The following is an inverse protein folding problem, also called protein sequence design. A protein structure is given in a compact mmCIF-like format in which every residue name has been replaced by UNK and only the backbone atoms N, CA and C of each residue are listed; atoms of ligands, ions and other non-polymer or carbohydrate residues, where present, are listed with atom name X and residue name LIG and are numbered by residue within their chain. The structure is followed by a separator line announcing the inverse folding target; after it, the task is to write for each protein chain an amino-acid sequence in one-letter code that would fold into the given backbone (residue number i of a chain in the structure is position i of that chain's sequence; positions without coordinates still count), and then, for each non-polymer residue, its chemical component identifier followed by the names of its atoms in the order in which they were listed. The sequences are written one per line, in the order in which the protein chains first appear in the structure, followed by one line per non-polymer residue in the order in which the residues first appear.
data_IF_691408162537
#
_entry.id   IF_691408162537
#
_cell.length_a   1.000
_cell.length_b   1.000
_cell.length_c   1.000
_cell.angle_alpha   90.00
_cell.angle_beta   90.00
_cell.angle_gamma   90.00
#
_symmetry.space_group_name_H-M   'P 1'
#
loop_
_entity.id
_entity.type
_entity.pdbx_description
1 polymer ?
#
# COMPACT_ATOMS: atom_id res chain seq x y z
N UNK A 1 -7.95 -34.82 -12.08
CA UNK A 1 -7.19 -33.81 -12.58
C UNK A 1 -6.68 -32.54 -11.27
N UNK A 2 -5.55 -32.72 -10.18
CA UNK A 2 -5.08 -32.50 -9.12
C UNK A 2 -3.83 -32.26 -9.58
N UNK A 3 -3.80 -31.06 -9.90
CA UNK A 3 -1.66 -30.62 -10.17
C UNK A 3 -1.42 -30.06 -9.41
N UNK A 4 -0.13 -30.39 -8.72
CA UNK A 4 1.00 -29.62 -7.97
C UNK A 4 0.35 -28.62 -6.49
N UNK A 5 0.74 -29.65 -5.69
CA UNK A 5 1.14 -28.65 -4.30
C UNK A 5 2.27 -27.79 -3.98
N UNK A 6 2.43 -26.96 -4.86
CA UNK A 6 3.79 -26.09 -4.72
C UNK A 6 3.58 -25.11 -2.99
N UNK A 7 4.45 -24.64 -1.93
CA UNK A 7 4.55 -24.48 -1.19
C UNK A 7 3.44 -23.79 -0.33
N UNK A 8 2.69 -24.00 0.84
CA UNK A 8 1.73 -23.42 1.81
C UNK A 8 2.07 -21.79 1.57
N UNK A 9 3.39 -21.25 1.46
CA UNK A 9 4.00 -20.07 1.52
C UNK A 9 2.87 -19.62 0.14
N UNK A 10 3.30 -19.98 -1.35
CA UNK A 10 3.07 -19.54 -2.13
C UNK A 10 1.64 -19.27 -2.59
N UNK A 11 0.78 -20.15 -2.38
CA UNK A 11 -0.77 -20.14 -1.57
C UNK A 11 -0.94 -19.22 -0.84
N UNK A 12 -0.97 -19.16 0.44
CA UNK A 12 -1.31 -17.99 0.99
C UNK A 12 -0.73 -16.64 0.53
N UNK A 13 0.35 -16.22 -0.27
CA UNK A 13 0.60 -14.84 -1.06
C UNK A 13 -0.57 -14.96 -2.01
N UNK A 14 -0.44 -15.70 -2.75
CA UNK A 14 -1.49 -15.83 -3.94
C UNK A 14 -3.25 -15.51 -3.47
N UNK A 15 -3.24 -16.14 -2.10
CA UNK A 15 -4.90 -15.23 -1.47
C UNK A 15 -4.81 -14.19 -1.11
N UNK A 16 -3.86 -13.96 -0.13
CA UNK A 16 -3.60 -12.13 -0.31
C UNK A 16 -3.39 -11.45 -1.29
N UNK A 17 -2.99 -11.96 -2.20
CA UNK A 17 -2.51 -11.03 -3.66
C UNK A 17 -3.94 -11.26 -4.01
N UNK A 18 -4.79 -11.92 -4.56
CA UNK A 18 -6.48 -12.03 -4.66
C UNK A 18 -6.86 -11.44 -3.75
N UNK A 19 -7.12 -11.20 -2.29
CA UNK A 19 -7.94 -10.74 -1.48
C UNK A 19 -7.58 -8.71 -1.72
N UNK A 20 -6.04 -8.34 -2.02
CA UNK A 20 -5.46 -6.99 -2.47
C UNK A 20 -6.43 -6.18 -3.23
N UNK A 21 -6.43 -7.10 -4.85
CA UNK A 21 -7.04 -7.28 -6.10
C UNK A 21 -8.45 -6.95 -5.64
N UNK A 22 -9.24 -7.75 -5.02
CA UNK A 22 -10.90 -7.66 -4.83
C UNK A 22 -10.86 -5.78 -4.14
N UNK A 23 -10.14 -6.01 -3.05
CA UNK A 23 -10.16 -4.36 -2.30
C UNK A 23 -9.88 -3.26 -3.37
N UNK A 24 -9.59 -3.55 -4.38
CA UNK A 24 -8.80 -2.34 -5.16
C UNK A 24 -9.83 -1.59 -5.88
N UNK A 25 -10.37 -0.41 -6.22
CA UNK A 25 -11.30 -0.32 -6.88
C UNK A 25 -11.15 0.36 -7.77
N UNK A 26 -9.63 -0.03 -8.41
CA UNK A 26 -9.65 0.44 -10.31
C UNK A 26 -9.10 -0.68 -10.92
N UNK A 27 -9.62 -2.11 -10.02
CA UNK A 27 -8.94 -3.05 -10.70
C UNK A 27 -10.45 -3.83 -11.11
N UNK A 28 -10.18 -4.68 -12.36
CA UNK A 28 -11.46 -5.18 -13.20
C UNK A 28 -11.95 -6.36 -12.16
N UNK A 29 -12.80 -7.01 -11.46
CA UNK A 29 -13.55 -8.07 -10.78
C UNK A 29 -13.01 -8.97 -11.60
N UNK A 30 -14.25 -9.57 -12.83
CA UNK A 30 -14.52 -10.48 -13.67
C UNK A 30 -13.14 -10.63 -14.63
N UNK A 31 -13.13 -9.95 -15.78
CA UNK A 31 -12.04 -10.08 -17.03
C UNK A 31 -11.34 -8.91 -16.68
N UNK A 32 -9.92 -9.14 -16.98
CA UNK A 32 -8.77 -8.32 -17.32
C UNK A 32 -7.60 -8.49 -15.88
N UNK A 33 -8.43 -8.89 -15.04
CA UNK A 33 -6.98 -8.44 -13.76
C UNK A 33 -5.79 -8.86 -14.13
N UNK A 34 -5.86 -9.65 -14.92
CA UNK A 34 -4.16 -10.24 -15.23
C UNK A 34 -3.22 -9.19 -16.06
N UNK A 35 -4.01 -8.90 -17.12
CA UNK A 35 -3.53 -7.51 -17.99
C UNK A 35 -3.59 -6.30 -17.00
N UNK A 36 -4.56 -5.75 -16.23
CA UNK A 36 -4.32 -5.09 -15.51
C UNK A 36 -3.28 -4.60 -14.43
N UNK A 37 -2.99 -6.03 -13.75
CA UNK A 37 -1.98 -6.17 -12.97
C UNK A 37 0.09 -6.12 -13.67
N UNK A 38 -0.47 -6.64 -15.07
CA UNK A 38 0.36 -6.35 -16.19
C UNK A 38 0.73 -5.22 -16.43
N UNK A 39 -0.38 -4.13 -16.53
CA UNK A 39 0.15 -2.85 -17.42
C UNK A 39 0.44 -1.92 -16.25
N UNK A 40 -0.03 -2.00 -14.63
CA UNK A 40 0.45 -1.01 -13.56
C UNK A 40 1.82 -1.44 -13.01
N UNK A 41 2.49 -2.82 -13.29
CA UNK A 41 4.10 -3.09 -13.42
C UNK A 41 4.74 -2.75 -14.54
N UNK A 42 4.18 -2.30 -15.79
CA UNK A 42 4.88 -1.96 -16.62
C UNK A 42 4.74 0.01 -16.58
N UNK A 43 3.74 0.22 -15.85
CA UNK A 43 3.90 1.87 -15.34
C UNK A 43 5.17 1.87 -15.03
N UNK A 44 5.47 1.23 -14.03
CA UNK A 44 6.81 0.74 -12.97
C UNK A 44 7.88 0.52 -13.51
N UNK A 45 8.21 0.70 -14.78
CA UNK A 45 9.19 -0.16 -15.59
C UNK A 45 9.40 -1.51 -15.10
N UNK A 46 8.69 -2.16 -14.55
CA UNK A 46 8.78 -3.86 -14.53
C UNK A 46 7.72 -4.46 -15.44
N UNK A 47 8.36 -4.92 -16.65
CA UNK A 47 7.68 -6.22 -17.29
C UNK A 47 7.59 -7.24 -17.25
N UNK A 48 6.60 -7.81 -17.02
CA UNK A 48 6.58 -9.35 -16.74
C UNK A 48 5.15 -9.70 -17.34
N UNK A 49 5.33 -10.77 -17.78
CA UNK A 49 4.31 -11.68 -18.70
C UNK A 49 3.11 -12.02 -18.08
N UNK A 50 2.04 -11.98 -18.76
CA UNK A 50 0.84 -12.31 -18.08
C UNK A 50 0.92 -13.79 -17.39
N UNK A 51 1.54 -14.67 -18.01
CA UNK A 51 1.75 -16.16 -17.37
C UNK A 51 2.25 -15.84 -16.04
N UNK A 52 2.95 -15.20 -15.78
CA UNK A 52 3.99 -14.86 -14.69
C UNK A 52 3.35 -14.33 -13.58
N UNK A 53 2.42 -13.17 -14.08
CA UNK A 53 1.34 -12.95 -13.24
C UNK A 53 0.13 -14.27 -12.70
N UNK A 54 -0.23 -14.51 -13.45
CA UNK A 54 -1.14 -15.83 -13.57
C UNK A 54 -0.50 -17.24 -12.54
N UNK A 55 1.03 -17.44 -12.64
CA UNK A 55 1.51 -18.23 -11.69
C UNK A 55 1.30 -17.59 -10.25
N UNK A 56 1.37 -15.96 -10.24
CA UNK A 56 1.62 -15.72 -9.06
C UNK A 56 -0.21 -15.88 -8.23
N UNK A 57 -1.25 -15.54 -8.89
CA UNK A 57 -2.33 -15.72 -8.61
C UNK A 57 -2.20 -17.01 -8.06
N UNK A 58 -2.24 -18.23 -9.28
CA UNK A 58 -2.24 -19.55 -8.82
C UNK A 58 -1.40 -20.16 -7.68
N UNK A 59 -0.52 -19.22 -6.77
CA UNK A 59 0.43 -20.06 -5.82
C UNK A 59 1.34 -20.77 -6.66
N UNK A 60 1.67 -21.06 -7.93
CA UNK A 60 2.82 -21.37 -8.38
C UNK A 60 4.15 -20.85 -8.41
N UNK A 61 4.46 -19.50 -8.12
CA UNK A 61 5.53 -18.79 -7.85
C UNK A 61 5.39 -17.99 -6.61
N UNK A 62 6.65 -16.68 -6.20
CA UNK A 62 6.59 -15.64 -5.88
C UNK A 62 7.11 -15.01 -6.88
N UNK A 63 6.85 -12.97 -6.90
CA UNK A 63 7.74 -12.50 -7.48
C UNK A 63 9.24 -12.23 -6.27
N UNK A 64 9.90 -11.71 -7.03
CA UNK A 64 11.39 -11.57 -6.27
C UNK A 64 10.99 -10.30 -5.51
N UNK A 65 12.02 -9.60 -4.90
CA UNK A 65 12.05 -8.59 -4.02
C UNK A 65 11.56 -7.47 -5.21
N UNK A 66 11.96 -6.63 -6.06
CA UNK A 66 11.46 -5.65 -6.74
C UNK A 66 10.03 -5.63 -6.98
N UNK A 67 9.66 -7.17 -8.05
CA UNK A 67 8.54 -7.06 -7.76
C UNK A 67 8.04 -7.19 -7.25
N UNK A 68 7.69 -7.55 -5.85
CA UNK A 68 6.92 -8.33 -4.58
C UNK A 68 7.01 -6.07 -4.31
N UNK A 69 7.45 -5.45 -4.06
CA UNK A 69 8.08 -3.96 -3.47
C UNK A 69 6.72 -3.22 -4.54
N UNK A 70 6.83 -3.23 -5.61
CA UNK A 70 6.25 -3.08 -6.47
C UNK A 70 4.54 -3.45 -7.07
N UNK A 71 4.77 -4.58 -6.52
CA UNK A 71 3.21 -5.08 -6.37
C UNK A 71 2.31 -4.42 -4.96
N UNK A 72 2.90 -4.41 -3.50
CA UNK A 72 2.76 -3.91 -2.70
C UNK A 72 2.30 -2.13 -2.74
N UNK A 73 3.18 -1.57 -3.56
CA UNK A 73 2.86 0.16 -4.06
C UNK A 73 1.43 -0.09 -4.90
N UNK A 74 1.13 -0.81 -5.60
CA UNK A 74 -0.24 -0.19 -6.50
C UNK A 74 -1.27 -1.22 -6.17
N UNK A 75 -1.13 -1.57 -5.08
CA UNK A 75 -2.47 -2.13 -4.33
C UNK A 75 -2.36 -1.36 -3.13
N UNK A 76 -1.28 -0.36 -2.79
CA UNK A 76 -1.33 0.35 -1.76
C UNK A 76 -1.74 -0.42 -0.56
N UNK A 77 -0.73 -2.00 0.00
CA UNK A 77 -0.33 -2.72 0.94
C UNK A 77 0.78 -2.77 1.21
N UNK A 78 1.17 -3.02 2.21
CA UNK A 78 2.48 -3.73 3.07
C UNK A 78 3.02 -4.86 2.53
N UNK A 79 4.40 -4.33 1.86
CA UNK A 79 5.08 -5.20 1.42
C UNK A 79 5.26 -6.84 2.42
N UNK A 80 4.94 -6.58 3.51
CA UNK A 80 5.37 -7.90 4.54
C UNK A 80 4.37 -8.50 4.69
N UNK A 81 3.16 -7.89 4.86
CA UNK A 81 1.25 -8.17 5.10
C UNK A 81 1.35 -9.09 3.28
N UNK A 82 1.98 -8.61 2.20
CA UNK A 82 1.27 -9.34 1.36
C UNK A 82 2.10 -10.69 1.05
N UNK A 83 3.39 -10.38 1.16
CA UNK A 83 4.92 -11.43 1.10
C UNK A 83 4.33 -12.19 2.56
N UNK A 84 4.46 -12.32 3.41
CA UNK A 84 4.34 -13.35 4.83
C UNK A 84 2.79 -13.32 5.28
N UNK A 85 1.88 -12.67 4.99
CA UNK A 85 0.78 -12.09 5.90
C UNK A 85 0.42 -12.17 7.03
N UNK A 86 1.86 -11.74 8.09
CA UNK A 86 1.82 -10.95 9.35
C UNK A 86 1.73 -9.48 8.86
N UNK A 87 0.53 -8.88 9.22
CA UNK A 87 0.38 -7.70 9.97
C UNK A 87 1.02 -6.97 11.01
N UNK A 88 1.79 -5.87 10.24
CA UNK A 88 2.73 -5.88 11.55
C UNK A 88 1.65 -5.57 12.54
N UNK A 89 1.68 -6.27 13.77
CA UNK A 89 1.46 -5.99 14.66
C UNK A 89 1.85 -4.29 14.71
N UNK A 90 1.30 -3.80 15.18
CA UNK A 90 1.13 -2.67 15.47
C UNK A 90 2.14 -1.96 16.46
N UNK A 91 2.95 -2.34 16.15
CA UNK A 91 4.68 -1.95 16.95
C UNK A 91 4.57 -0.76 17.09
N UNK A 92 4.06 0.13 17.69
CA UNK A 92 4.77 1.30 18.34
C UNK A 92 5.56 2.30 16.75
N UNK A 93 4.62 2.73 16.21
CA UNK A 93 5.31 2.72 14.78
C UNK A 93 5.60 4.54 15.02
N UNK A 94 6.86 5.03 15.38
CA UNK A 94 7.14 6.43 15.64
C UNK A 94 6.42 7.09 14.74
N UNK A 95 5.00 8.12 15.00
CA UNK A 95 4.40 8.56 14.25
C UNK A 95 5.77 9.08 13.30
N UNK A 96 4.62 9.04 11.64
CA UNK A 96 5.37 8.92 10.58
C UNK A 96 5.82 10.73 10.21
N UNK A 97 6.68 10.85 9.78
CA UNK A 97 7.02 12.38 9.33
C UNK A 97 6.32 13.39 8.79
N UNK A 98 5.30 12.77 8.40
CA UNK A 98 4.07 12.98 7.96
C UNK A 98 2.92 13.83 9.15
N UNK A 99 3.04 12.29 10.01
CA UNK A 99 2.17 12.47 11.17
C UNK A 99 2.70 13.58 12.02
N UNK A 100 3.86 13.61 12.37
CA UNK A 100 4.91 14.07 12.97
C UNK A 100 4.48 15.92 12.82
N UNK A 101 5.16 16.27 11.19
CA UNK A 101 4.32 17.60 10.88
C UNK A 101 3.09 18.00 10.90
N UNK A 102 1.55 17.31 10.41
CA UNK A 102 0.49 17.05 10.83
C UNK A 102 -0.12 17.76 12.81
N UNK A 103 0.60 16.86 13.36
CA UNK A 103 0.21 16.80 14.75
C UNK A 103 0.98 18.18 15.14
N UNK A 104 2.14 18.43 14.79
CA UNK A 104 2.72 19.64 14.95
C UNK A 104 2.00 21.27 14.53
N UNK A 105 0.93 20.98 13.21
CA UNK A 105 0.32 21.67 12.29
C UNK A 105 -0.85 22.05 13.30
N UNK A 106 -1.51 20.88 13.53
CA UNK A 106 -2.91 21.07 15.03
C UNK A 106 -1.88 21.50 16.12
N UNK A 107 -1.02 21.66 16.55
CA UNK A 107 -0.21 22.15 17.69
C UNK A 107 -0.53 23.59 18.02
N UNK A 108 -0.30 23.78 16.63
CA UNK A 108 0.52 25.25 16.07
C UNK A 108 -0.95 25.98 15.78
N UNK A 109 -2.17 25.06 15.21
CA UNK A 109 -3.73 25.67 14.85
C UNK A 109 -4.45 25.99 16.72
N UNK A 110 -4.04 25.32 17.26
CA UNK A 110 -4.64 25.05 18.65
C UNK A 110 -3.95 26.17 19.42
N UNK A 111 -2.67 26.14 19.23
CA UNK A 111 -1.84 27.58 20.22
C UNK A 111 -2.32 28.78 19.49
N UNK A 112 -2.52 28.97 18.27
CA UNK A 112 -3.32 30.32 18.01
C UNK A 112 -4.30 30.75 18.60
N UNK A 113 -4.12 31.02 19.82
CA UNK A 113 -5.25 31.96 20.30
C UNK A 113 -5.50 33.18 19.65
N UNK A 114 -6.08 33.01 18.75
CA UNK A 114 -6.44 34.36 17.81
C UNK A 114 -6.63 35.62 18.23
N UNK A 115 -7.33 35.90 20.19
CA UNK A 115 -6.97 36.76 20.53
C UNK A 115 -5.15 37.58 20.64
N UNK A 116 -4.39 36.47 21.29
CA UNK A 116 -3.19 37.47 21.23
C UNK A 116 -2.31 38.36 19.93
N UNK A 117 -2.89 37.40 18.58
CA UNK A 117 -3.00 38.36 16.91
C UNK A 117 -3.40 39.40 17.07
N UNK A 118 -5.05 39.87 17.58
CA UNK A 118 -6.25 40.62 17.74
C UNK A 118 -5.13 41.72 18.80
N UNK A 119 -4.82 41.49 19.67
CA UNK A 119 -4.41 42.44 20.85
C UNK A 119 -3.17 42.94 20.14
N UNK A 120 -2.21 42.37 19.43
CA UNK A 120 -1.21 42.80 18.73
C UNK A 120 -1.37 43.78 17.70
N UNK A 121 -2.64 43.67 17.21
CA UNK A 121 -2.92 44.58 16.21
C UNK A 121 -3.63 45.81 16.96
N UNK A 122 -4.08 45.75 17.69
CA UNK A 122 -5.18 46.84 18.53
C UNK A 122 -3.85 47.66 19.46
N UNK A 123 -2.88 46.82 19.80
CA UNK A 123 -1.42 47.87 20.25
C UNK A 123 -0.94 48.44 19.38
N UNK A 124 -0.82 48.15 18.05
CA UNK A 124 -0.09 48.78 16.67
C UNK A 124 -0.76 50.00 16.39
N UNK A 125 -2.23 50.46 16.17
CA UNK A 125 -2.98 51.32 16.31
C UNK A 125 -3.22 51.94 17.00
N UNK A 126 -3.02 52.84 18.32
CA UNK A 126 -2.48 53.58 19.26
C UNK A 126 -1.49 54.27 18.99
#
# INVERSE_FOLDING_TARGET
MGGIQPGSRERAFAKRLEQALDNHPRCPADYGRLTWVTRELAHQRINVTIETVRRWLGGMSMPRRAKMTALAKILQVDETWLAMGVQPVAADVPPSRVEELEAVLRQIEASTDDEKIKELIAKTRE
#
